data_IF_412382151156
#
_entry.id   IF_412382151156
#
_cell.length_a   1.000
_cell.length_b   1.000
_cell.length_c   1.000
_cell.angle_alpha   90.00
_cell.angle_beta   90.00
_cell.angle_gamma   90.00
#
_symmetry.space_group_name_H-M   'P 1'
#
loop_
_entity.id
_entity.type
_entity.pdbx_description
1 polymer ?
#
# COMPACT_ATOMS: atom_id res chain seq x y z
N UNK A 1 -11.55 6.21 8.17
CA UNK A 1 -11.60 7.39 8.99
C UNK A 1 -12.89 8.06 8.70
N UNK A 2 -13.54 8.56 9.43
CA UNK A 2 -14.67 9.60 9.57
C UNK A 2 -13.50 11.22 9.70
N UNK A 3 -14.47 12.08 9.17
CA UNK A 3 -13.82 13.42 8.96
C UNK A 3 -13.45 13.76 10.79
N UNK A 4 -13.59 13.47 11.88
CA UNK A 4 -13.32 13.95 13.05
C UNK A 4 -12.11 12.74 13.26
N UNK A 5 -11.59 12.06 12.51
CA UNK A 5 -10.23 11.54 13.07
C UNK A 5 -10.42 10.17 14.01
N UNK A 6 -12.00 9.95 13.99
CA UNK A 6 -12.18 8.51 14.63
C UNK A 6 -12.27 7.24 13.54
N UNK A 7 -12.24 6.05 13.86
CA UNK A 7 -12.04 4.63 13.24
C UNK A 7 -10.86 4.88 12.22
N UNK A 8 -10.02 4.93 13.29
CA UNK A 8 -8.62 4.52 12.44
C UNK A 8 -8.02 3.08 12.65
N UNK A 9 -7.57 2.67 11.58
CA UNK A 9 -7.25 1.09 11.56
C UNK A 9 -5.86 1.12 11.05
N UNK A 10 -4.93 0.58 11.64
CA UNK A 10 -4.06 0.18 11.06
C UNK A 10 -3.62 -0.97 9.92
N UNK A 11 -3.39 -0.88 8.78
CA UNK A 11 -3.64 -1.75 7.65
C UNK A 11 -2.52 -2.74 7.39
N UNK A 12 -1.53 -2.39 7.29
CA UNK A 12 -0.24 -2.74 7.91
C UNK A 12 1.12 -2.74 8.91
N UNK A 13 0.84 -4.17 9.40
CA UNK A 13 2.15 -4.35 10.36
C UNK A 13 3.17 -5.25 10.60
N UNK A 14 4.04 -4.71 10.39
CA UNK A 14 5.75 -5.86 9.88
C UNK A 14 6.60 -4.41 10.17
N UNK A 15 7.66 -5.32 10.06
CA UNK A 15 8.39 -4.74 10.46
C UNK A 15 9.74 -3.80 9.18
N UNK A 16 8.81 -3.77 7.76
CA UNK A 16 9.36 -2.77 7.21
C UNK A 16 8.87 -1.63 6.65
N UNK A 17 9.49 -0.80 5.96
CA UNK A 17 8.69 0.66 5.63
C UNK A 17 7.49 0.87 4.48
N UNK A 18 6.30 1.16 5.03
CA UNK A 18 5.02 1.38 4.09
C UNK A 18 4.76 2.65 3.39
N UNK A 19 4.64 3.14 2.29
CA UNK A 19 5.08 4.35 1.95
C UNK A 19 4.34 4.94 1.23
N UNK A 20 4.28 5.84 0.70
CA UNK A 20 3.13 6.31 -0.80
C UNK A 20 1.70 5.92 -0.98
N UNK A 21 1.22 5.66 -0.05
CA UNK A 21 -0.24 5.24 -0.39
C UNK A 21 -0.98 5.16 -1.17
N UNK A 22 -1.85 5.30 -2.16
CA UNK A 22 -2.98 5.66 -2.93
C UNK A 22 -3.64 4.65 -3.00
N UNK A 23 -5.23 4.94 -2.80
CA UNK A 23 -6.55 4.56 -3.08
C UNK A 23 -6.53 4.48 -4.67
N UNK A 24 -7.35 3.02 -4.73
CA UNK A 24 -7.66 2.57 -6.23
C UNK A 24 -9.10 3.98 -6.20
N UNK A 25 -9.94 3.84 -7.41
CA UNK A 25 -10.86 4.84 -7.72
C UNK A 25 -12.09 4.75 -7.08
N UNK A 26 -12.04 3.28 -7.08
CA UNK A 26 -13.80 2.71 -6.10
C UNK A 26 -13.42 2.55 -5.04
N UNK A 27 -12.35 2.79 -4.38
CA UNK A 27 -12.09 2.69 -2.80
C UNK A 27 -12.04 1.36 -2.23
N UNK A 28 -11.71 0.15 -3.57
CA UNK A 28 -11.61 -1.78 -2.93
C UNK A 28 -10.13 -1.67 -2.73
N UNK A 29 -8.93 -1.41 -2.68
CA UNK A 29 -7.56 -1.45 -2.74
C UNK A 29 -6.80 -0.42 -2.62
N UNK A 30 -5.69 -0.23 -1.77
CA UNK A 30 -4.63 0.48 -1.63
C UNK A 30 -3.70 -0.01 -2.64
N UNK A 31 -2.73 0.85 -3.16
CA UNK A 31 -1.30 0.12 -3.91
C UNK A 31 -0.15 1.16 -2.81
N UNK A 32 1.23 0.67 -2.59
CA UNK A 32 1.68 1.45 -1.55
C UNK A 32 2.96 0.90 -2.20
N UNK A 33 4.46 1.50 -1.24
CA UNK A 33 5.60 0.95 -1.62
C UNK A 33 5.68 0.13 -0.40
N UNK A 34 6.60 -0.75 -0.47
CA UNK A 34 7.56 -1.51 0.56
C UNK A 34 8.61 -1.79 0.30
N UNK A 35 9.29 -1.87 1.74
CA UNK A 35 10.77 -2.36 1.97
C UNK A 35 11.00 -3.88 2.27
N UNK A 36 9.92 -4.89 2.20
CA UNK A 36 9.87 -5.66 2.78
C UNK A 36 10.27 -6.83 2.27
N UNK A 37 10.95 -6.62 1.34
CA UNK A 37 11.69 -7.69 0.61
C UNK A 37 13.59 -7.36 0.26
N UNK A 38 13.54 -6.07 0.79
CA UNK A 38 15.39 -5.88 0.82
C UNK A 38 14.94 -4.36 0.22
N UNK A 39 14.32 -3.97 -0.79
CA UNK A 39 14.31 -2.55 -1.47
C UNK A 39 12.86 -2.71 -1.42
N UNK A 40 12.71 -1.22 -1.80
CA UNK A 40 10.83 -0.90 -2.36
C UNK A 40 10.55 -1.50 -3.83
N UNK A 41 9.44 -2.16 -3.43
CA UNK A 41 8.32 -2.55 -4.57
C UNK A 41 7.07 -2.28 -4.22
N UNK A 42 6.47 -2.11 -5.06
CA UNK A 42 4.94 -2.02 -5.17
C UNK A 42 4.14 -2.69 -4.61
N UNK A 43 3.16 -2.81 -4.15
CA UNK A 43 2.47 -3.88 -3.41
C UNK A 43 1.05 -3.27 -3.38
N UNK A 44 0.20 -4.04 -3.50
CA UNK A 44 -1.50 -4.20 -3.37
C UNK A 44 -2.20 -5.17 -2.74
N UNK A 45 -3.30 -3.88 -1.61
CA UNK A 45 -4.13 -5.28 -0.58
C UNK A 45 -5.26 -4.39 -0.60
N UNK A 46 -6.27 -4.84 -0.48
CA UNK A 46 -8.44 -4.90 0.18
C UNK A 46 -8.04 -3.83 0.90
N UNK A 47 -9.37 -2.74 0.85
CA UNK A 47 -9.31 -1.74 1.72
C UNK A 47 -9.37 -2.09 3.60
N UNK A 48 -9.84 -3.55 3.64
CA UNK A 48 -9.26 -3.93 5.19
C UNK A 48 -8.35 -4.31 5.48
N UNK A 49 -7.24 -4.04 4.77
CA UNK A 49 -5.58 -4.65 4.30
C UNK A 49 -5.51 -6.04 4.49
N UNK A 50 -6.43 -6.95 3.96
CA UNK A 50 -6.27 -8.43 3.61
C UNK A 50 -5.80 -8.24 1.91
N UNK A 51 -5.28 -9.60 1.74
CA UNK A 51 -5.26 -10.02 0.39
C UNK A 51 -3.71 -8.96 -0.33
N UNK A 52 -2.29 -9.49 0.92
CA UNK A 52 -1.47 -8.29 0.17
C UNK A 52 -0.96 -9.35 -0.68
N UNK A 53 -0.55 -8.46 -2.09
CA UNK A 53 0.44 -9.04 -2.62
C UNK A 53 1.21 -7.97 -3.67
N UNK A 54 2.67 -8.54 -4.26
CA UNK A 54 3.53 -7.99 -4.55
C UNK A 54 3.11 -7.88 -6.08
N UNK A 55 3.51 -6.43 -6.64
CA UNK A 55 3.11 -5.98 -8.10
C UNK A 55 4.51 -6.03 -9.14
N UNK A 56 5.63 -5.33 -8.39
CA UNK A 56 6.69 -4.94 -9.12
C UNK A 56 7.92 -6.36 -8.34
N UNK A 57 8.33 -6.78 -9.03
CA UNK A 57 10.37 -7.47 -8.43
C UNK A 57 11.39 -7.19 -9.34
N UNK A 58 11.80 -5.74 -8.60
CA UNK A 58 13.29 -5.77 -9.95
C UNK A 58 14.24 -5.11 -8.25
N UNK A 59 15.32 -5.36 -9.23
CA UNK A 59 16.40 -4.97 -8.16
C UNK A 59 16.36 -3.64 -7.73
N UNK A 60 15.67 -2.44 -8.71
CA UNK A 60 15.49 -1.26 -8.73
C UNK A 60 14.19 -0.72 -7.84
N UNK A 61 14.20 0.58 -6.99
CA UNK A 61 13.17 0.95 -6.67
C UNK A 61 12.24 1.10 -6.75
N UNK A 62 11.26 1.22 -6.41
CA UNK A 62 9.80 1.80 -6.91
C UNK A 62 9.08 2.48 -5.42
N UNK A 63 9.13 3.94 -5.94
CA UNK A 63 8.58 4.52 -4.97
C UNK A 63 7.00 4.90 -4.45
N UNK A 64 6.61 5.58 -6.33
CA UNK A 64 5.45 6.27 -6.28
C UNK A 64 4.46 5.65 -6.89
N UNK A 65 3.51 4.63 -6.52
CA UNK A 65 2.73 4.00 -7.01
C UNK A 65 1.31 5.02 -6.97
N UNK A 66 0.42 4.61 -8.65
CA UNK A 66 -0.88 5.63 -8.70
C UNK A 66 -1.33 4.66 -10.07
N UNK A 67 -2.75 5.02 -9.51
CA UNK A 67 -3.68 3.99 -10.45
C UNK A 67 -3.78 5.30 -11.24
N UNK A 68 -4.25 4.46 -12.52
CA UNK A 68 -4.16 5.23 -14.19
C UNK A 68 -6.13 5.35 -14.52
N UNK A 69 -7.08 6.19 -14.58
CA UNK A 69 -8.07 5.89 -15.00
C UNK A 69 -8.01 4.60 -16.44
#
# INVERSE_FOLDING_TARGET
MRSDGTEVRQLTNNTAEDWSPNWSPDGRSLVFASNRHGNFDIFVMRADGSEVSQVTDSPQVDWYPNWSP
#
